data_IF_903975014994
#
_entry.id   IF_903975014994
#
_cell.length_a   1.000
_cell.length_b   1.000
_cell.length_c   1.000
_cell.angle_alpha   90.00
_cell.angle_beta   90.00
_cell.angle_gamma   90.00
#
_symmetry.space_group_name_H-M   'P 1'
#
loop_
_entity.id
_entity.type
_entity.pdbx_description
1 polymer ?
#
# COMPACT_ATOMS: atom_id res chain seq x y z
N UNK A 1 5.68 -21.91 10.63
CA UNK A 1 4.52 -22.98 11.55
C UNK A 1 3.57 -22.08 12.51
N UNK A 2 4.25 -21.00 13.16
CA UNK A 2 3.31 -20.23 13.86
C UNK A 2 2.64 -19.41 13.57
N UNK A 3 3.16 -18.40 12.32
CA UNK A 3 2.24 -17.97 11.63
C UNK A 3 1.46 -18.47 11.02
N UNK A 4 1.37 -19.43 10.15
CA UNK A 4 0.61 -20.19 9.46
C UNK A 4 -0.75 -21.07 10.53
N UNK A 5 -0.42 -21.30 11.48
CA UNK A 5 -1.16 -21.78 12.68
C UNK A 5 -2.06 -20.60 13.20
N UNK A 6 -1.82 -19.66 13.52
CA UNK A 6 -2.72 -18.10 13.71
C UNK A 6 -3.06 -17.69 12.23
N UNK A 7 -2.29 -17.19 11.56
CA UNK A 7 -3.71 -17.81 9.48
C UNK A 7 -4.91 -18.52 10.14
N UNK A 8 -4.79 -19.35 9.82
CA UNK A 8 -5.80 -20.59 9.98
C UNK A 8 -6.38 -20.42 11.02
N UNK A 9 -6.29 -20.42 12.28
CA UNK A 9 -7.22 -20.17 13.19
C UNK A 9 -8.16 -19.02 13.60
N UNK A 10 -7.62 -17.82 12.46
CA UNK A 10 -8.45 -16.77 12.45
C UNK A 10 -9.98 -16.97 11.34
N UNK A 11 -10.79 -16.81 12.14
CA UNK A 11 -12.45 -17.16 11.35
C UNK A 11 -12.69 -15.98 10.29
N UNK A 12 -13.20 -16.11 9.05
CA UNK A 12 -13.62 -15.61 7.29
C UNK A 12 -14.05 -14.04 7.52
N UNK A 13 -14.74 -14.14 8.79
CA UNK A 13 -15.43 -12.62 9.04
C UNK A 13 -14.77 -11.91 9.90
N UNK A 14 -13.80 -12.17 10.71
CA UNK A 14 -12.46 -11.33 10.87
C UNK A 14 -11.99 -10.69 10.38
N UNK A 15 -11.62 -11.77 9.25
CA UNK A 15 -10.38 -11.15 8.14
C UNK A 15 -11.05 -10.22 7.27
N UNK A 16 -12.57 -10.27 6.93
CA UNK A 16 -12.72 -9.18 6.25
C UNK A 16 -12.92 -8.04 7.06
N UNK A 17 -13.34 -8.15 8.64
CA UNK A 17 -13.65 -6.81 9.38
C UNK A 17 -12.27 -6.28 9.52
N UNK A 18 -10.80 -6.79 9.17
CA UNK A 18 -9.45 -6.18 9.53
C UNK A 18 -8.84 -5.23 8.22
N UNK A 19 -9.25 -6.56 7.13
CA UNK A 19 -9.63 -5.76 5.61
C UNK A 19 -10.15 -4.53 5.60
N UNK A 20 -11.62 -4.60 5.91
CA UNK A 20 -12.36 -3.02 5.95
C UNK A 20 -11.78 -1.69 7.16
N UNK A 21 -10.87 -2.31 8.37
CA UNK A 21 -10.38 -1.56 8.86
C UNK A 21 -8.77 -0.83 8.70
N UNK A 22 -8.38 -1.79 8.13
CA UNK A 22 -7.05 -1.25 6.96
C UNK A 22 -8.05 -0.48 6.02
N UNK A 23 -8.76 -0.73 4.81
CA UNK A 23 -9.59 0.36 4.33
C UNK A 23 -9.59 1.66 4.99
N UNK A 24 -10.61 1.71 6.27
CA UNK A 24 -10.93 2.76 6.55
C UNK A 24 -9.76 3.78 7.26
N UNK A 25 -9.08 3.23 7.71
CA UNK A 25 -7.61 3.74 8.27
C UNK A 25 -6.72 4.31 7.01
N UNK A 26 -6.56 3.87 5.80
CA UNK A 26 -6.11 4.32 4.84
C UNK A 26 -6.91 5.60 3.74
N UNK A 27 -8.32 5.38 4.39
CA UNK A 27 -9.32 6.15 3.66
C UNK A 27 -8.92 7.90 4.62
N UNK A 28 -8.37 7.58 6.03
CA UNK A 28 -8.09 8.95 7.10
C UNK A 28 -6.53 9.37 6.25
N UNK A 29 -5.92 8.25 6.18
CA UNK A 29 -4.78 8.97 5.51
C UNK A 29 -4.90 9.94 4.31
N UNK A 30 -5.68 9.20 3.25
CA UNK A 30 -5.70 9.63 2.09
C UNK A 30 -6.49 11.14 2.11
N UNK A 31 -7.29 11.20 2.76
CA UNK A 31 -8.48 12.40 3.54
C UNK A 31 -7.45 13.56 3.85
N UNK A 32 -6.16 13.02 5.30
CA UNK A 32 -4.93 13.77 5.48
C UNK A 32 -3.90 14.37 4.32
N UNK A 33 -3.37 13.77 3.56
CA UNK A 33 -2.78 14.06 2.26
C UNK A 33 -3.37 15.03 1.43
N UNK A 34 -4.80 14.75 1.16
CA UNK A 34 -5.22 15.88 -0.08
C UNK A 34 -5.52 17.14 1.21
N UNK A 35 -5.53 17.03 2.06
CA UNK A 35 -5.56 18.65 2.71
C UNK A 35 -7.25 19.05 3.21
N UNK A 36 -8.24 17.87 3.29
CA UNK A 36 -9.75 17.87 3.71
C UNK A 36 -10.05 17.47 5.32
N UNK A 37 -9.21 16.63 5.57
CA UNK A 37 -8.98 16.54 6.86
C UNK A 37 -7.71 16.73 7.53
N UNK A 38 -7.84 17.96 8.70
CA UNK A 38 -6.77 18.35 9.24
C UNK A 38 -6.53 18.22 10.58
N UNK A 39 -5.16 18.46 11.60
CA UNK A 39 -4.69 18.04 12.72
C UNK A 39 -5.49 19.09 13.54
N UNK A 40 -6.77 18.88 14.48
CA UNK A 40 -7.00 19.39 15.45
C UNK A 40 -6.68 19.34 17.12
N UNK A 41 -6.49 20.53 17.86
CA UNK A 41 -5.90 19.95 19.11
C UNK A 41 -7.31 19.35 19.82
N UNK A 42 -8.22 20.16 20.02
CA UNK A 42 -9.47 19.81 20.50
C UNK A 42 -10.13 18.67 19.90
N UNK A 43 -10.18 18.39 18.83
CA UNK A 43 -11.30 16.95 18.18
C UNK A 43 -10.17 15.68 17.71
N UNK A 44 -8.74 16.58 17.68
CA UNK A 44 -7.80 15.45 16.93
C UNK A 44 -8.02 15.43 15.50
N UNK A 45 -9.32 15.72 14.92
CA UNK A 45 -9.09 15.80 13.45
C UNK A 45 -10.64 16.92 13.28
N UNK A 46 -10.31 17.82 12.44
CA UNK A 46 -11.43 18.78 12.16
C UNK A 46 -11.30 18.77 10.07
N UNK A 47 -11.43 19.87 9.65
CA UNK A 47 -12.39 20.10 8.72
C UNK A 47 -11.01 20.74 8.12
N UNK A 48 -10.44 20.85 6.67
CA UNK A 48 -9.26 21.90 5.89
C UNK A 48 -10.34 22.41 5.68
N UNK A 49 -9.31 23.99 5.02
CA UNK A 49 -10.01 24.54 4.29
C UNK A 49 -10.02 24.03 2.70
N UNK A 50 -11.24 23.67 2.39
CA UNK A 50 -11.54 23.37 1.06
C UNK A 50 -11.15 24.18 0.13
N UNK A 51 -11.45 25.76 0.38
CA UNK A 51 -10.81 26.18 -1.22
C UNK A 51 -9.24 26.17 -1.51
N UNK A 52 -8.65 25.31 -0.66
CA UNK A 52 -7.10 25.29 -1.19
C UNK A 52 -6.81 24.47 -2.59
N UNK A 53 -5.63 24.73 -3.42
CA UNK A 53 -5.80 23.94 -4.42
C UNK A 53 -5.56 22.63 -4.43
N UNK A 54 -4.69 21.93 -3.08
CA UNK A 54 -4.57 20.97 -2.61
C UNK A 54 -6.47 19.99 -2.50
N UNK A 55 -6.97 20.29 -2.00
CA UNK A 55 -8.34 19.98 -1.72
C UNK A 55 -8.73 19.44 -2.86
N UNK A 56 -8.92 20.11 -4.12
CA UNK A 56 -9.67 20.48 -5.28
C UNK A 56 -9.14 19.48 -5.96
N UNK A 57 -7.63 19.61 -6.36
CA UNK A 57 -6.87 18.79 -6.83
C UNK A 57 -7.11 17.12 -6.93
N UNK A 58 -6.90 16.78 -5.32
CA UNK A 58 -7.56 15.58 -4.71
C UNK A 58 -8.86 15.12 -5.37
N UNK A 59 -9.86 15.86 -5.04
CA UNK A 59 -10.98 15.78 -5.42
C UNK A 59 -11.26 15.42 -7.00
N UNK A 60 -10.30 15.99 -7.79
CA UNK A 60 -10.64 16.30 -9.12
C UNK A 60 -9.85 14.98 -9.52
N UNK A 61 -9.05 14.71 -9.21
CA UNK A 61 -7.93 13.50 -9.17
C UNK A 61 -8.82 12.13 -8.70
N UNK A 62 -9.68 12.28 -8.14
CA UNK A 62 -10.31 10.82 -7.61
C UNK A 62 -11.23 10.78 -8.47
N UNK A 63 -12.37 11.80 -9.20
CA UNK A 63 -13.43 11.46 -10.03
C UNK A 63 -12.68 11.24 -11.34
N UNK A 64 -11.37 11.73 -11.81
CA UNK A 64 -11.12 11.45 -12.73
C UNK A 64 -10.23 9.81 -12.65
N UNK A 65 -10.28 9.30 -10.95
CA UNK A 65 -9.50 7.44 -11.01
C UNK A 65 -10.72 6.59 -11.49
N UNK A 66 -11.85 7.42 -10.71
CA UNK A 66 -13.48 6.99 -10.65
C UNK A 66 -13.70 6.77 -12.22
N UNK A 67 -13.85 7.74 -13.04
CA UNK A 67 -14.32 7.76 -14.15
C UNK A 67 -13.47 6.95 -15.08
N UNK A 68 -12.24 6.43 -15.21
CA UNK A 68 -11.33 6.10 -16.29
C UNK A 68 -11.63 4.20 -15.15
N UNK A 69 -11.29 4.14 -14.48
CA UNK A 69 -11.58 2.86 -13.87
C UNK A 69 -13.06 2.15 -14.28
N UNK A 70 -14.21 2.84 -14.69
CA UNK A 70 -15.74 2.51 -14.55
C UNK A 70 -15.43 2.67 -16.62
N UNK A 71 -13.94 2.87 -16.87
CA UNK A 71 -14.17 2.65 -18.34
C UNK A 71 -13.21 1.26 -18.80
N UNK A 72 -12.60 0.96 -17.50
CA UNK A 72 -11.70 -0.05 -17.89
C UNK A 72 -10.35 0.00 -18.35
N UNK A 73 -9.93 1.22 -17.93
CA UNK A 73 -8.37 2.04 -18.47
C UNK A 73 -7.59 1.49 -17.75
N UNK A 74 -6.66 0.62 -18.51
CA UNK A 74 -5.27 -0.31 -17.76
C UNK A 74 -4.48 1.05 -16.99
N UNK A 75 -4.19 1.16 -15.93
CA UNK A 75 -3.42 2.30 -15.30
C UNK A 75 -4.01 3.34 -14.82
N UNK A 76 -5.98 3.32 -14.55
CA UNK A 76 -6.37 4.46 -14.73
C UNK A 76 -5.62 5.07 -13.35
N UNK A 77 -5.26 4.71 -11.92
CA UNK A 77 -4.51 5.00 -11.21
C UNK A 77 -3.49 5.83 -11.23
N UNK A 78 -2.63 5.65 -11.52
CA UNK A 78 -1.24 5.88 -12.74
C UNK A 78 -1.96 7.33 -13.34
N UNK A 79 -2.38 7.24 -13.81
CA UNK A 79 -3.07 8.38 -14.89
C UNK A 79 -3.32 9.35 -14.33
N UNK A 80 -4.17 9.17 -13.59
CA UNK A 80 -5.25 9.82 -12.29
C UNK A 80 -3.71 10.81 -11.62
N UNK A 81 -2.86 10.04 -10.82
CA UNK A 81 -1.52 10.80 -10.06
C UNK A 81 -0.96 11.52 -11.27
N UNK A 82 -0.53 11.00 -12.23
CA UNK A 82 0.25 12.24 -13.30
C UNK A 82 -0.54 12.79 -14.04
N UNK A 83 -1.31 12.82 -14.05
CA UNK A 83 -2.51 14.18 -14.21
C UNK A 83 -2.78 15.33 -12.90
N UNK A 84 -2.92 14.59 -12.01
CA UNK A 84 -3.01 15.74 -11.00
C UNK A 84 -1.79 16.54 -10.63
N UNK A 85 -0.35 15.94 -10.79
CA UNK A 85 0.91 16.14 -10.49
C UNK A 85 1.00 16.67 -11.47
N UNK A 86 1.11 16.53 -12.81
CA UNK A 86 0.88 17.93 -13.81
C UNK A 86 0.63 19.29 -13.65
N UNK A 87 -1.04 19.24 -13.72
CA UNK A 87 -1.65 20.31 -13.41
C UNK A 87 -0.49 21.16 -12.10
N UNK A 88 -1.02 20.21 -11.06
CA UNK A 88 -0.38 20.98 -9.47
C UNK A 88 0.89 21.35 -10.31
N UNK A 89 2.32 21.36 -11.31
CA UNK A 89 3.17 22.05 -11.57
C UNK A 89 3.00 23.19 -12.12
N UNK A 90 2.10 23.15 -13.27
CA UNK A 90 1.33 24.18 -13.88
C UNK A 90 1.22 25.16 -13.26
N UNK A 91 0.28 24.66 -12.40
CA UNK A 91 -0.62 25.87 -11.36
C UNK A 91 0.36 26.09 -10.48
N UNK A 92 1.93 25.68 -10.43
CA UNK A 92 2.72 26.23 -9.46
C UNK A 92 2.39 25.83 -7.84
N UNK A 93 1.79 24.43 -7.65
CA UNK A 93 1.76 24.69 -6.76
C UNK A 93 2.71 23.66 -6.00
N UNK A 94 3.55 22.87 -7.11
CA UNK A 94 4.46 21.75 -6.77
C UNK A 94 5.67 22.32 -7.54
N UNK A 95 6.70 22.04 -7.15
CA UNK A 95 8.11 22.28 -7.48
C UNK A 95 8.85 20.97 -8.13
N UNK A 96 8.92 21.01 -9.78
CA UNK A 96 9.10 20.04 -10.39
C UNK A 96 10.92 19.57 -10.29
N UNK A 97 11.30 18.72 -9.61
CA UNK A 97 12.76 18.62 -8.92
C UNK A 97 13.68 17.74 -9.82
N UNK A 98 12.91 17.74 -11.43
CA UNK A 98 13.65 17.11 -12.05
C UNK A 98 14.03 15.54 -12.50
N UNK A 99 14.04 15.42 -13.70
CA UNK A 99 13.64 13.52 -14.17
C UNK A 99 14.63 12.89 -13.08
N UNK A 100 15.89 12.86 -13.63
CA UNK A 100 16.93 12.35 -12.95
C UNK A 100 17.82 12.41 -11.89
N UNK A 101 18.46 11.51 -11.42
CA UNK A 101 19.47 11.84 -10.17
C UNK A 101 20.06 11.10 -10.09
N UNK A 102 21.53 10.68 -9.72
CA UNK A 102 22.33 9.76 -9.29
C UNK A 102 20.99 9.73 -7.45
N UNK A 103 21.21 8.17 -7.68
CA UNK A 103 20.13 7.71 -5.77
C UNK A 103 21.14 8.27 -5.19
N UNK A 104 20.08 8.79 -3.75
CA UNK A 104 20.77 9.10 -2.72
C UNK A 104 21.29 8.03 -1.95
N UNK A 105 22.27 8.64 -1.34
CA UNK A 105 22.91 7.70 -0.70
C UNK A 105 22.50 7.34 0.46
N UNK A 106 22.58 5.60 0.65
CA UNK A 106 22.14 4.47 2.07
C UNK A 106 22.74 4.73 3.50
N UNK A 107 24.25 5.95 3.51
CA UNK A 107 24.83 5.87 4.48
C UNK A 107 24.44 6.66 5.98
N UNK A 108 23.17 7.77 5.43
CA UNK A 108 22.74 7.59 6.57
C UNK A 108 21.59 7.26 7.75
N UNK A 109 20.88 6.14 7.00
CA UNK A 109 19.74 5.00 7.41
C UNK A 109 19.97 3.71 7.32
N UNK A 110 21.44 3.41 6.53
CA UNK A 110 22.26 1.63 6.90
C UNK A 110 22.25 1.69 8.59
N UNK A 111 21.78 0.39 8.74
CA UNK A 111 22.23 0.04 10.11
C UNK A 111 22.12 0.35 11.14
N UNK A 112 21.00 1.86 11.01
CA UNK A 112 20.70 3.05 11.95
C UNK A 112 19.44 2.19 13.08
N UNK A 113 19.98 1.32 13.21
CA UNK A 113 18.49 0.05 14.45
C UNK A 113 18.70 0.44 15.52
N UNK A 114 17.58 1.64 16.21
CA UNK A 114 17.95 1.62 17.88
C UNK A 114 16.69 0.41 18.33
N UNK A 115 17.29 -0.83 18.61
CA UNK A 115 16.85 -2.05 19.28
C UNK A 115 16.21 -1.39 20.62
N UNK A 116 17.39 -1.08 21.56
CA UNK A 116 16.89 -0.33 22.96
C UNK A 116 15.66 0.09 22.59
N UNK A 117 15.73 1.50 22.18
CA UNK A 117 14.78 2.23 22.25
C UNK A 117 13.06 1.49 21.62
N UNK A 118 13.21 0.56 21.17
CA UNK A 118 11.77 0.36 20.58
C UNK A 118 11.54 -1.19 21.39
N UNK A 119 12.60 -1.39 22.56
CA UNK A 119 12.19 -2.62 23.41
C UNK A 119 11.78 -1.80 24.94
N UNK A 120 11.57 -0.31 24.93
CA UNK A 120 11.02 0.41 25.96
C UNK A 120 9.17 -0.03 25.72
N UNK A 121 8.71 -0.37 27.30
CA UNK A 121 7.87 -1.28 27.77
C UNK A 121 6.19 -0.11 26.99
N UNK A 122 6.58 1.15 26.70
CA UNK A 122 5.35 1.61 25.80
C UNK A 122 5.66 1.07 24.41
N UNK A 123 5.97 0.87 23.36
CA UNK A 123 6.35 0.66 22.72
C UNK A 123 6.52 -0.89 22.24
N UNK A 124 6.44 -1.64 23.36
CA UNK A 124 6.00 -2.94 23.07
C UNK A 124 4.61 -3.39 22.60
N UNK A 125 3.47 -2.85 22.80
CA UNK A 125 2.01 -2.89 22.30
C UNK A 125 2.18 -2.49 20.89
N UNK A 126 2.77 -1.25 20.61
CA UNK A 126 2.80 -1.19 19.46
C UNK A 126 3.68 -1.85 17.75
N UNK A 127 4.36 -2.23 18.53
CA UNK A 127 5.03 -3.18 17.83
C UNK A 127 4.49 -4.93 17.73
N UNK A 128 4.03 -5.07 18.82
CA UNK A 128 2.61 -6.22 18.86
C UNK A 128 1.64 -5.95 17.69
N UNK A 129 1.00 -4.33 17.39
CA UNK A 129 -0.01 -3.74 16.63
C UNK A 129 0.26 -4.47 14.99
N UNK A 130 1.79 -3.94 15.17
CA UNK A 130 2.41 -3.65 13.42
C UNK A 130 2.70 -5.20 13.32
N UNK A 131 3.30 -6.06 13.84
CA UNK A 131 3.56 -7.35 13.44
C UNK A 131 2.09 -7.89 13.44
N UNK A 132 0.89 -7.68 13.67
CA UNK A 132 -0.20 -8.09 13.15
C UNK A 132 -0.82 -7.89 12.35
N UNK A 133 -0.68 -6.46 11.82
CA UNK A 133 -1.27 -5.98 10.72
C UNK A 133 -0.22 -6.68 9.57
N UNK A 134 1.03 -6.39 9.80
CA UNK A 134 1.40 -7.33 9.05
C UNK A 134 1.43 -8.07 8.65
N UNK A 135 1.11 -9.19 9.49
CA UNK A 135 0.50 -10.69 9.40
C UNK A 135 -0.23 -10.66 8.50
N UNK A 136 -1.54 -9.80 8.89
CA UNK A 136 -2.86 -10.02 8.10
C UNK A 136 -2.47 -9.67 6.93
N UNK A 137 -1.68 -8.16 6.53
CA UNK A 137 -2.00 -7.96 5.23
C UNK A 137 -1.33 -8.94 4.27
N UNK A 138 0.45 -9.06 4.35
CA UNK A 138 0.99 -10.06 3.73
C UNK A 138 0.05 -11.04 3.48
N UNK A 139 -0.57 -12.02 4.69
CA UNK A 139 -1.53 -13.29 4.34
C UNK A 139 -2.42 -13.32 3.40
N UNK A 140 -3.26 -12.08 3.20
CA UNK A 140 -3.95 -11.60 2.85
C UNK A 140 -3.78 -11.70 1.16
N UNK A 141 -2.65 -10.92 0.53
CA UNK A 141 -2.34 -10.36 0.02
C UNK A 141 -1.60 -11.82 -1.01
N UNK A 142 -0.95 -12.34 -0.43
CA UNK A 142 -0.15 -13.91 -0.81
C UNK A 142 -1.64 -14.63 -1.14
N UNK A 143 -2.76 -14.80 -0.53
CA UNK A 143 -3.79 -15.61 -1.00
C UNK A 143 -4.39 -15.56 -2.21
N UNK A 144 -4.36 -13.81 -1.88
CA UNK A 144 -5.07 -13.34 -3.09
C UNK A 144 -4.50 -13.46 -4.35
N UNK A 145 -3.56 -13.42 -4.31
CA UNK A 145 -2.21 -12.81 -5.48
C UNK A 145 -2.26 -14.84 -6.02
N UNK A 146 -1.90 -15.78 -5.28
CA UNK A 146 -1.94 -17.06 -5.21
C UNK A 146 -2.94 -17.39 -5.89
N UNK A 147 -4.31 -17.08 -5.61
CA UNK A 147 -5.55 -17.52 -6.05
C UNK A 147 -5.26 -17.31 -7.62
N UNK A 148 -5.54 -16.05 -7.68
CA UNK A 148 -5.20 -15.24 -9.20
C UNK A 148 -4.19 -16.12 -10.35
N UNK A 149 -2.54 -16.69 -9.82
CA UNK A 149 -2.05 -17.28 -10.12
C UNK A 149 -2.48 -18.88 -10.41
N UNK A 150 -3.61 -19.26 -9.42
CA UNK A 150 -3.87 -21.10 -10.47
C UNK A 150 -3.10 -21.52 -9.28
N UNK A 151 -2.34 -20.93 -8.26
CA UNK A 151 -1.16 -21.69 -7.31
C UNK A 151 -1.90 -22.15 -5.92
N UNK A 152 -3.45 -22.17 -6.16
CA UNK A 152 -4.07 -23.23 -4.57
C UNK A 152 -4.05 -24.62 -5.39
N UNK A 153 -4.02 -25.10 -4.37
CA UNK A 153 -4.38 -26.71 -3.94
C UNK A 153 -6.10 -26.49 -3.95
N UNK A 154 -6.15 -28.06 -4.13
CA UNK A 154 -7.52 -28.80 -4.62
C UNK A 154 -8.48 -28.46 -3.30
N UNK A 155 -7.50 -28.55 -1.99
CA UNK A 155 -8.10 -28.04 -0.56
C UNK A 155 -7.53 -26.67 -0.32
N UNK A 156 -8.02 -25.94 -0.90
CA UNK A 156 -8.40 -24.49 -0.70
C UNK A 156 -6.62 -23.85 -0.03
N UNK A 157 -5.91 -24.34 0.18
CA UNK A 157 -4.89 -23.91 0.98
C UNK A 157 -3.75 -23.57 -0.25
N UNK A 158 -2.81 -22.69 -0.03
CA UNK A 158 -1.61 -22.56 -0.61
C UNK A 158 -0.16 -23.47 -0.60
N UNK A 159 0.06 -24.31 -1.56
CA UNK A 159 1.03 -25.09 -1.44
C UNK A 159 1.79 -23.89 -1.16
N UNK A 160 3.42 -24.45 -0.33
CA UNK A 160 4.12 -23.68 0.16
C UNK A 160 4.13 -22.35 0.83
N UNK A 161 2.64 -21.85 0.87
CA UNK A 161 2.31 -20.83 2.13
C UNK A 161 3.97 -20.50 3.55
N UNK A 162 4.34 -21.22 4.07
CA UNK A 162 5.61 -20.98 4.83
C UNK A 162 6.69 -20.45 3.95
N UNK A 163 6.99 -20.91 2.78
CA UNK A 163 8.55 -20.62 2.37
C UNK A 163 8.04 -18.92 1.97
N UNK A 164 7.08 -18.81 1.08
CA UNK A 164 6.54 -17.47 0.91
C UNK A 164 6.87 -16.43 2.20
N UNK A 165 5.85 -16.70 3.51
CA UNK A 165 6.39 -16.25 4.52
C UNK A 165 7.57 -15.95 4.51
N UNK A 166 8.44 -16.94 4.75
CA UNK A 166 9.85 -17.17 5.27
C UNK A 166 10.68 -16.19 4.25
N UNK A 167 10.50 -16.05 2.98
CA UNK A 167 10.69 -14.70 2.07
C UNK A 167 10.43 -13.87 2.54
N UNK A 168 9.37 -12.78 2.63
CA UNK A 168 8.68 -12.15 2.80
C UNK A 168 9.63 -11.30 4.10
N UNK A 169 9.61 -12.31 5.35
CA UNK A 169 10.55 -11.96 6.75
C UNK A 169 11.40 -11.48 6.58
N UNK A 170 12.29 -12.35 5.35
CA UNK A 170 13.87 -12.19 5.24
C UNK A 170 13.56 -10.90 4.36
N UNK A 171 13.00 -10.65 3.36
CA UNK A 171 12.94 -8.86 3.02
C UNK A 171 12.17 -7.95 3.54
N UNK A 172 11.53 -7.70 4.42
CA UNK A 172 11.39 -7.23 5.87
C UNK A 172 12.49 -6.93 6.49
N UNK A 173 13.32 -8.41 7.27
CA UNK A 173 14.86 -7.84 7.83
C UNK A 173 15.89 -7.21 6.93
N UNK A 174 15.55 -7.47 5.52
CA UNK A 174 16.60 -6.41 4.64
C UNK A 174 16.31 -5.34 4.51
N UNK A 175 14.95 -5.33 4.58
CA UNK A 175 14.29 -3.60 4.02
C UNK A 175 15.11 -2.84 5.60
N UNK A 176 14.88 -3.29 7.02
CA UNK A 176 14.76 -2.72 8.28
C UNK A 176 16.32 -2.32 8.02
N UNK A 177 17.59 -3.36 8.05
CA UNK A 177 18.53 -2.86 7.97
C UNK A 177 18.89 -1.84 6.89
N UNK A 178 18.58 -1.54 5.77
CA UNK A 178 18.62 -0.53 4.94
C UNK A 178 18.18 0.94 5.14
N UNK A 179 17.22 0.42 6.58
CA UNK A 179 16.29 1.79 7.01
C UNK A 179 15.16 2.09 6.32
N UNK A 180 14.62 1.26 5.86
CA UNK A 180 12.99 1.74 4.60
C UNK A 180 12.00 0.60 6.09
N UNK A 181 11.28 1.31 5.54
CA UNK A 181 9.86 0.78 5.80
C UNK A 181 9.46 -0.87 5.81
N UNK A 182 8.57 -1.64 6.39
CA UNK A 182 8.26 -2.67 6.61
C UNK A 182 8.37 -3.26 4.41
N UNK A 183 9.00 -4.34 3.86
CA UNK A 183 8.97 -4.67 2.73
C UNK A 183 7.90 -5.79 2.76
N UNK A 184 6.64 -5.52 2.33
CA UNK A 184 5.68 -6.53 2.16
C UNK A 184 4.81 -6.80 0.76
N UNK A 185 4.46 -7.92 0.64
CA UNK A 185 3.52 -8.24 -0.57
C UNK A 185 2.58 -7.85 -1.27
N UNK A 186 2.17 -6.97 -2.14
CA UNK A 186 1.25 -6.07 -2.74
C UNK A 186 0.02 -7.04 -3.56
N UNK A 187 -0.87 -6.55 -3.41
CA UNK A 187 -1.82 -7.04 -4.28
C UNK A 187 -2.36 -6.14 -5.54
N UNK A 188 -1.44 -5.58 -5.81
CA UNK A 188 -1.39 -5.05 -7.13
C UNK A 188 -0.31 -6.13 -8.42
N UNK A 189 0.84 -6.58 -7.63
CA UNK A 189 1.55 -8.49 -8.10
C UNK A 189 0.41 -9.27 -8.94
N UNK A 190 -1.19 -9.28 -8.62
CA UNK A 190 -2.53 -9.72 -9.06
C UNK A 190 -2.25 -8.99 -10.78
N UNK A 191 -1.75 -7.71 -11.33
CA UNK A 191 -1.98 -7.14 -12.22
C UNK A 191 -1.15 -7.86 -12.98
N UNK A 192 0.18 -7.67 -12.62
CA UNK A 192 1.37 -8.84 -12.96
C UNK A 192 1.05 -10.37 -13.45
N UNK A 193 0.32 -10.79 -12.86
CA UNK A 193 0.21 -12.23 -13.06
C UNK A 193 -1.20 -12.41 -14.42
N UNK A 194 -1.99 -11.51 -14.25
CA UNK A 194 -3.25 -11.46 -14.87
C UNK A 194 -2.17 -11.35 -16.58
N UNK A 195 -1.48 -10.34 -16.39
CA UNK A 195 -0.73 -10.37 -17.60
C UNK A 195 0.36 -11.66 -17.66
N UNK A 196 0.47 -12.68 -17.11
CA UNK A 196 0.92 -13.89 -17.32
C UNK A 196 2.09 -13.77 -16.36
N UNK A 197 2.65 -13.12 -16.01
CA UNK A 197 3.86 -13.46 -14.88
C UNK A 197 3.62 -14.13 -13.90
N UNK A 198 4.34 -15.49 -13.85
CA UNK A 198 3.39 -16.63 -12.74
C UNK A 198 4.85 -17.40 -12.27
N UNK A 199 6.28 -16.99 -12.72
CA UNK A 199 7.45 -17.60 -12.21
C UNK A 199 8.44 -16.60 -11.37
N UNK A 200 9.57 -16.91 -10.70
CA UNK A 200 10.15 -15.94 -10.31
C UNK A 200 11.06 -14.75 -11.31
N UNK A 201 10.75 -15.82 -12.29
CA UNK A 201 12.30 -13.93 -13.27
C UNK A 201 11.17 -13.41 -12.99
N UNK A 202 9.52 -13.07 -13.08
CA UNK A 202 9.48 -11.96 -13.44
C UNK A 202 9.24 -10.99 -11.91
N UNK A 203 9.22 -11.48 -10.75
CA UNK A 203 10.04 -10.82 -9.63
C UNK A 203 11.04 -10.57 -9.81
N UNK A 204 12.28 -11.46 -10.40
CA UNK A 204 13.31 -10.85 -10.70
C UNK A 204 13.81 -9.52 -11.20
N UNK A 205 12.78 -9.67 -12.54
CA UNK A 205 12.83 -8.26 -13.92
C UNK A 205 11.79 -7.04 -12.56
N UNK A 206 11.09 -7.56 -11.91
CA UNK A 206 10.52 -6.08 -10.78
C UNK A 206 11.54 -5.61 -9.98
N UNK A 207 12.17 -6.39 -9.40
CA UNK A 207 13.23 -5.99 -8.69
C UNK A 207 14.70 -5.17 -9.26
N UNK A 208 14.77 -5.31 -10.66
CA UNK A 208 15.67 -4.81 -11.68
C UNK A 208 14.94 -3.51 -11.54
N UNK A 209 13.67 -3.56 -12.27
CA UNK A 209 12.74 -1.87 -12.43
C UNK A 209 12.88 -1.72 -11.45
N UNK A 210 12.72 -1.94 -10.03
CA UNK A 210 12.67 -1.02 -8.81
C UNK A 210 14.17 -0.58 -8.49
N UNK A 211 15.32 -1.08 -8.96
CA UNK A 211 16.81 -0.43 -8.89
C UNK A 211 16.99 0.40 -9.70
N UNK A 212 16.32 0.21 -11.10
CA UNK A 212 16.67 1.43 -12.41
C UNK A 212 15.42 2.72 -11.29
N UNK A 213 14.58 2.05 -11.16
CA UNK A 213 13.64 3.68 -10.88
C UNK A 213 14.08 4.22 -9.85
N UNK A 214 15.12 3.81 -8.77
CA UNK A 214 15.79 4.83 -7.56
C UNK A 214 16.45 6.17 -8.66
N UNK A 215 17.27 6.34 -9.62
CA UNK A 215 17.17 7.24 -10.54
C UNK A 215 16.19 8.63 -10.77
N UNK A 216 15.00 8.05 -10.91
CA UNK A 216 14.31 8.90 -11.43
C UNK A 216 13.41 8.98 -9.64
N UNK A 217 14.36 9.09 -8.64
CA UNK A 217 13.88 9.35 -7.48
C UNK A 217 13.37 11.02 -7.33
N UNK A 218 14.04 11.87 -8.17
CA UNK A 218 13.44 13.25 -8.05
C UNK A 218 12.00 13.45 -8.95
N UNK A 219 12.18 12.54 -10.11
CA UNK A 219 10.66 12.64 -10.61
C UNK A 219 9.47 12.01 -9.31
N UNK A 220 9.50 10.85 -8.48
CA UNK A 220 8.82 10.31 -8.01
C UNK A 220 8.98 11.57 -6.55
N UNK A 221 9.65 11.97 -6.38
CA UNK A 221 9.60 13.10 -5.24
C UNK A 221 8.84 14.84 -5.76
N UNK A 222 8.56 14.49 -6.67
CA UNK A 222 7.85 15.48 -7.57
C UNK A 222 5.91 15.63 -7.71
N UNK A 223 5.74 14.09 -7.12
CA UNK A 223 4.24 13.67 -6.83
C UNK A 223 3.63 14.36 -5.72
N UNK A 224 3.12 15.71 -5.31
CA UNK A 224 3.13 15.49 -3.83
C UNK A 224 1.94 15.05 -3.53
N UNK A 225 1.76 14.97 -2.02
CA UNK A 225 0.86 13.89 -1.22
C UNK A 225 -0.59 13.91 -1.48
N UNK A 226 -0.99 15.08 -2.23
CA UNK A 226 -2.56 15.38 -2.53
C UNK A 226 -2.93 14.91 -3.42
N UNK A 227 -1.93 14.74 -4.67
CA UNK A 227 -1.76 13.79 -5.75
C UNK A 227 -1.97 12.37 -6.13
N UNK A 228 -1.30 11.68 -4.75
CA UNK A 228 -1.55 10.02 -4.80
C UNK A 228 -2.77 10.15 -3.41
N UNK A 229 -2.99 10.60 -3.01
CA UNK A 229 -4.34 10.74 -2.01
C UNK A 229 -5.55 10.45 -2.26
N UNK A 230 -5.62 10.56 -4.17
CA UNK A 230 -7.17 9.66 -4.43
C UNK A 230 -6.82 8.11 -5.26
N UNK A 231 -5.79 7.88 -5.14
CA UNK A 231 -4.95 6.76 -5.13
C UNK A 231 -5.60 5.52 -4.34
N UNK A 232 -5.00 5.97 -2.89
CA UNK A 232 -5.27 5.88 -1.83
C UNK A 232 -6.50 5.65 -1.28
N UNK A 233 -7.50 6.84 -2.02
CA UNK A 233 -9.32 6.67 -1.12
C UNK A 233 -9.29 6.03 -2.00
N UNK A 234 -9.30 5.23 -3.35
CA UNK A 234 -9.93 4.53 -4.41
C UNK A 234 -9.52 3.36 -3.86
N UNK A 235 -8.42 2.84 -3.26
CA UNK A 235 -7.81 1.75 -2.72
C UNK A 235 -8.57 1.37 -1.83
N UNK A 236 -8.82 2.27 -0.58
CA UNK A 236 -9.51 2.63 0.70
C UNK A 236 -11.01 1.52 0.28
N UNK A 237 -11.45 2.32 -0.56
CA UNK A 237 -12.94 2.02 -1.23
C UNK A 237 -13.03 0.48 -1.42
N UNK A 238 -12.26 0.38 -2.09
CA UNK A 238 -12.08 -1.31 -2.48
C UNK A 238 -11.88 -2.86 -1.27
N UNK A 239 -11.29 -2.03 -0.05
CA UNK A 239 -10.95 -2.85 1.04
C UNK A 239 -12.52 -2.56 2.07
N UNK A 240 -12.82 -1.45 1.96
CA UNK A 240 -14.17 -1.67 2.80
C UNK A 240 -14.92 -2.30 1.90
N UNK A 241 -15.27 -2.24 0.63
CA UNK A 241 -16.50 -3.00 -0.31
C UNK A 241 -16.16 -5.17 -0.10
N UNK A 242 -15.33 -4.92 0.54
CA UNK A 242 -14.94 -6.46 1.18
C UNK A 242 -15.82 -6.98 1.76
N UNK A 243 -16.54 -6.47 3.29
CA UNK A 243 -17.24 -6.69 4.04
C UNK A 243 -18.61 -7.16 3.54
N UNK A 244 -19.01 -5.98 2.44
CA UNK A 244 -20.20 -6.27 1.71
C UNK A 244 -20.55 -7.48 0.72
N UNK A 245 -18.89 -8.24 0.34
CA UNK A 245 -19.04 -9.01 -0.33
C UNK A 245 -19.26 -10.59 0.40
N UNK A 246 -18.54 -10.42 1.90
CA UNK A 246 -18.44 -11.55 2.51
C UNK A 246 -19.90 -11.64 3.61
N UNK A 247 -20.48 -10.79 3.79
CA UNK A 247 -21.91 -10.87 4.47
C UNK A 247 -22.86 -11.28 3.59
N UNK A 248 -22.89 -10.91 2.09
CA UNK A 248 -23.80 -11.68 0.88
C UNK A 248 -23.56 -13.05 0.99
N UNK A 249 -22.42 -13.62 0.74
CA UNK A 249 -21.85 -14.60 0.70
C UNK A 249 -21.78 -15.86 2.44
N UNK A 250 -22.69 -15.40 3.27
CA UNK A 250 -22.68 -16.37 4.43
C UNK A 250 -24.27 -16.35 4.40
N UNK A 251 -25.02 -15.28 3.37
CA UNK A 251 -26.74 -15.59 3.20
C UNK A 251 -27.39 -16.49 2.42
N UNK A 252 -26.46 -16.99 1.85
CA UNK A 252 -27.00 -18.32 0.61
C UNK A 252 -26.04 -19.05 0.92
#
# INVERSE_FOLDING_TARGET
RIREWIINSIPLPLRSAIAAGIGLFLALIALQNAGIVVDNPATLIGMGDLTKPAPILATLGFILIVALEARSVTGAVLIGILVVTAIAILLGVTQFGGVVSMPPSLAPTFLQLDIKGALDIGLVSVIFAFLFVDLFDNSGTLIGVAKRAGLMGKDGHMPKMGRALIADSTAAMGGSLLGTSTTTSYIESAAGVSAGGRTGLTAIVVAILFLLALFFAPLAGSVPAFATAPALLFVAVLMASEIGRASCRERV
#
